data_IF_757466041215
#
_entry.id   IF_757466041215
#
_cell.length_a   1.000
_cell.length_b   1.000
_cell.length_c   1.000
_cell.angle_alpha   90.00
_cell.angle_beta   90.00
_cell.angle_gamma   90.00
#
_symmetry.space_group_name_H-M   'P 1'
#
loop_
_entity.id
_entity.type
_entity.pdbx_description
1 polymer ?
#
# COMPACT_ATOMS: atom_id res chain seq x y z
N UNK A 1 -6.52 6.91 -11.78
CA UNK A 1 -6.54 7.13 -10.28
C UNK A 1 -5.83 5.38 -10.57
N UNK A 2 -4.72 5.50 -9.29
CA UNK A 2 -4.28 4.66 -8.76
C UNK A 2 -4.47 3.60 -7.95
N UNK A 3 -4.08 2.44 -7.05
CA UNK A 3 -4.88 1.82 -5.79
C UNK A 3 -4.47 2.55 -4.77
N UNK A 4 -3.49 2.99 -4.57
CA UNK A 4 -3.36 3.68 -3.60
C UNK A 4 -3.94 4.84 -2.86
N UNK A 5 -4.28 5.63 -4.46
CA UNK A 5 -5.43 6.76 -4.56
C UNK A 5 -6.99 6.13 -3.65
N UNK A 6 -6.78 5.21 -4.49
CA UNK A 6 -8.34 4.36 -4.55
C UNK A 6 -8.82 4.17 -3.31
N UNK A 7 -7.53 3.89 -2.39
CA UNK A 7 -8.00 3.04 -1.32
C UNK A 7 -8.08 4.49 -0.20
N UNK A 8 -7.39 5.29 -0.15
CA UNK A 8 -7.67 6.56 0.38
C UNK A 8 -8.60 7.35 0.58
N UNK A 9 -9.18 7.49 -0.76
CA UNK A 9 -10.53 8.58 -1.22
C UNK A 9 -11.47 7.41 -0.87
N UNK A 10 -11.31 6.07 -0.26
CA UNK A 10 -12.37 5.11 0.36
C UNK A 10 -12.61 5.10 1.52
N UNK A 11 -11.43 5.22 2.01
CA UNK A 11 -11.30 4.97 3.54
C UNK A 11 -11.59 6.99 4.36
N UNK A 12 -11.10 7.73 3.57
CA UNK A 12 -11.95 9.19 3.40
C UNK A 12 -13.19 9.42 3.88
N UNK A 13 -13.76 8.66 2.55
CA UNK A 13 -15.24 8.32 2.55
C UNK A 13 -16.08 7.23 3.77
N UNK A 14 -15.61 6.58 4.14
CA UNK A 14 -15.73 5.32 5.07
C UNK A 14 -16.02 6.42 6.48
N UNK A 15 -14.64 7.30 6.51
CA UNK A 15 -14.50 8.35 7.62
C UNK A 15 -15.91 9.38 7.74
N UNK A 16 -15.81 9.66 6.93
CA UNK A 16 -17.60 10.65 6.62
C UNK A 16 -18.87 10.39 7.03
N UNK A 17 -18.63 8.69 6.88
CA UNK A 17 -20.11 8.03 6.60
C UNK A 17 -19.80 7.27 8.47
N UNK A 18 -19.11 7.18 8.87
CA UNK A 18 -18.78 6.66 9.85
C UNK A 18 -19.05 4.92 9.60
N UNK A 19 -18.48 4.52 8.75
CA UNK A 19 -18.57 3.29 8.14
C UNK A 19 -16.98 2.60 7.75
N UNK A 20 -16.33 1.20 8.27
CA UNK A 20 -15.32 1.32 7.95
C UNK A 20 -15.30 0.30 6.44
N UNK A 21 -14.48 0.95 5.87
CA UNK A 21 -14.47 0.74 4.44
C UNK A 21 -13.04 0.02 4.02
N UNK A 22 -12.71 -0.52 3.58
CA UNK A 22 -11.72 -1.89 3.14
C UNK A 22 -11.57 -2.30 1.70
N UNK A 23 -10.12 -1.73 1.29
CA UNK A 23 -10.16 -2.33 0.15
C UNK A 23 -9.22 -3.83 0.49
N UNK A 24 -9.55 -5.01 -0.45
CA UNK A 24 -8.80 -6.27 -0.50
C UNK A 24 -8.52 -6.36 -1.95
N UNK A 25 -7.47 -7.05 -2.43
CA UNK A 25 -6.37 -7.35 -3.69
C UNK A 25 -7.17 -8.82 -3.51
N UNK A 26 -7.66 -9.40 -4.84
CA UNK A 26 -7.34 -11.02 -5.20
C UNK A 26 -6.94 -10.41 -6.74
N UNK A 27 -6.99 -11.90 -6.99
CA UNK A 27 -6.43 -12.25 -8.59
C UNK A 27 -6.88 -11.43 -9.51
N UNK A 28 -7.94 -11.08 -9.93
CA UNK A 28 -8.77 -10.60 -10.93
C UNK A 28 -9.76 -8.98 -10.66
N UNK A 29 -10.28 -9.27 -9.26
CA UNK A 29 -10.68 -8.13 -8.79
C UNK A 29 -9.87 -7.16 -7.89
N UNK A 30 -10.33 -6.16 -7.18
CA UNK A 30 -10.41 -5.07 -6.44
C UNK A 30 -11.94 -5.23 -5.06
N UNK A 31 -11.65 -6.11 -4.03
CA UNK A 31 -12.85 -6.12 -3.47
C UNK A 31 -12.82 -5.14 -2.26
N UNK A 32 -14.59 -4.29 -2.40
CA UNK A 32 -14.41 -3.39 -1.52
C UNK A 32 -15.26 -3.84 -0.57
N UNK A 33 -14.94 -4.14 0.75
CA UNK A 33 -15.31 -4.82 1.85
C UNK A 33 -15.88 -3.48 2.64
N UNK A 34 -17.02 -3.75 3.34
CA UNK A 34 -17.69 -3.01 4.59
C UNK A 34 -17.04 -3.98 5.42
N UNK A 35 -16.48 -3.68 6.69
CA UNK A 35 -15.93 -3.91 7.76
C UNK A 35 -16.78 -3.78 9.09
N UNK A 36 -17.15 -4.66 10.29
CA UNK A 36 -17.78 -4.30 11.47
C UNK A 36 -16.50 -4.99 12.27
N UNK A 37 -17.00 -5.56 13.65
CA UNK A 37 -16.28 -5.26 14.88
C UNK A 37 -15.75 -7.43 14.24
N UNK A 38 -16.44 -7.74 13.54
CA UNK A 38 -16.47 -9.60 13.57
C UNK A 38 -16.33 -10.09 12.16
N UNK A 39 -16.68 -8.87 10.73
CA UNK A 39 -16.91 -9.75 10.21
C UNK A 39 -16.72 -8.64 8.61
N UNK A 40 -16.41 -8.94 7.67
CA UNK A 40 -16.38 -8.22 6.57
C UNK A 40 -16.98 -8.50 5.36
N UNK A 41 -18.02 -7.83 4.73
CA UNK A 41 -19.13 -8.24 3.64
C UNK A 41 -18.60 -7.39 2.84
N UNK A 42 -18.37 -8.43 1.52
CA UNK A 42 -18.22 -7.41 0.19
C UNK A 42 -19.61 -6.50 -0.49
N UNK A 43 -19.31 -5.39 -0.80
CA UNK A 43 -19.61 -4.51 -1.22
C UNK A 43 -19.48 -4.13 -2.76
N UNK A 44 -18.78 -4.11 -3.14
CA UNK A 44 -18.15 -3.82 -5.04
C UNK A 44 -16.84 -5.06 -5.21
N UNK A 45 -17.20 -5.17 -6.38
CA UNK A 45 -15.79 -5.99 -7.60
C UNK A 45 -15.34 -4.98 -8.08
N UNK A 46 -14.43 -4.60 -8.15
CA UNK A 46 -14.04 -3.71 -9.12
C UNK A 46 -12.86 -4.18 -10.20
N UNK A 47 -13.02 -4.89 -11.54
CA UNK A 47 -12.09 -5.51 -12.66
C UNK A 47 -10.54 -4.79 -12.44
N UNK A 48 -9.53 -5.63 -11.96
CA UNK A 48 -8.57 -5.42 -12.50
C UNK A 48 -6.93 -5.61 -13.57
N UNK A 49 -8.18 -6.35 -14.38
CA UNK A 49 -7.29 -6.72 -15.42
C UNK A 49 -8.33 -6.15 -16.77
N UNK A 50 -9.53 -5.52 -16.34
CA UNK A 50 -10.29 -5.33 -17.50
C UNK A 50 -10.85 -3.54 -17.01
N UNK A 51 -11.01 -2.57 -17.87
CA UNK A 51 -11.56 -1.26 -17.44
C UNK A 51 -13.44 -1.36 -17.54
N UNK A 52 -13.60 -0.38 -16.63
CA UNK A 52 -15.21 -0.08 -17.10
C UNK A 52 -15.65 -2.08 -16.14
N UNK A 53 -15.03 -2.74 -15.41
CA UNK A 53 -16.09 -3.81 -14.48
C UNK A 53 -16.25 -3.07 -13.44
N UNK A 54 -17.34 -2.90 -13.13
CA UNK A 54 -17.94 -2.81 -11.60
C UNK A 54 -19.10 -4.21 -11.46
N UNK A 55 -19.20 -4.65 -10.21
CA UNK A 55 -20.02 -5.29 -10.12
C UNK A 55 -20.29 -4.93 -8.40
N UNK A 56 -21.69 -4.48 -8.78
CA UNK A 56 -22.42 -3.64 -7.21
C UNK A 56 -23.82 -4.64 -6.37
N UNK A 57 -23.92 -5.81 -7.36
CA UNK A 57 -25.03 -7.06 -6.90
C UNK A 57 -24.45 -7.63 -5.71
N UNK A 58 -24.14 -6.89 -4.74
CA UNK A 58 -24.04 -7.70 -3.65
C UNK A 58 -25.16 -7.22 -2.60
N UNK A 59 -25.52 -8.34 -1.55
CA UNK A 59 -26.92 -7.63 -0.80
C UNK A 59 -26.31 -6.39 0.31
N UNK A 60 -25.04 -6.42 0.57
CA UNK A 60 -24.30 -5.61 1.69
C UNK A 60 -24.52 -4.13 0.72
N UNK A 61 -24.70 -4.01 -0.28
CA UNK A 61 -24.50 -2.78 -0.99
C UNK A 61 -25.75 -2.16 -1.26
N UNK A 62 -26.91 -2.52 -1.47
CA UNK A 62 -27.67 -2.35 -1.64
C UNK A 62 -28.19 -1.31 -0.43
N UNK A 63 -27.75 -2.05 0.71
CA UNK A 63 -28.85 -1.54 2.56
C UNK A 63 -27.46 0.05 2.40
N UNK A 64 -26.80 -0.19 1.89
CA UNK A 64 -25.93 1.61 2.25
C UNK A 64 -26.92 2.68 1.96
N UNK A 65 -26.48 3.67 2.78
CA UNK A 65 -27.26 4.76 2.27
C UNK A 65 -27.02 5.76 1.10
N UNK A 66 -28.09 6.25 0.45
CA UNK A 66 -27.95 6.53 -0.85
C UNK A 66 -26.73 7.42 -1.25
N UNK A 67 -26.61 8.50 -0.52
CA UNK A 67 -25.50 9.43 -0.48
C UNK A 67 -23.96 8.61 -0.82
N UNK A 68 -23.92 7.48 0.15
CA UNK A 68 -23.05 6.21 0.29
C UNK A 68 -22.24 5.78 -1.27
N UNK A 69 -23.62 5.69 -1.39
CA UNK A 69 -23.87 4.66 -2.98
C UNK A 69 -23.70 4.99 -4.03
N UNK A 70 -23.99 6.60 -3.88
CA UNK A 70 -23.36 7.66 -4.97
C UNK A 70 -21.78 7.87 -4.68
N UNK A 71 -21.54 8.14 -4.07
CA UNK A 71 -20.35 9.01 -3.70
C UNK A 71 -18.75 7.67 -3.98
N UNK A 72 -19.65 6.24 -3.42
CA UNK A 72 -18.45 5.07 -3.99
C UNK A 72 -19.15 4.75 -5.71
N UNK A 73 -20.03 4.66 -5.88
CA UNK A 73 -20.01 4.63 -7.34
C UNK A 73 -19.33 5.39 -8.09
N UNK A 74 -19.28 6.89 -7.82
CA UNK A 74 -18.30 8.26 -8.54
C UNK A 74 -17.10 7.69 -8.49
N UNK A 75 -16.18 7.03 -7.09
CA UNK A 75 -15.00 6.81 -6.93
C UNK A 75 -14.77 5.84 -7.39
N UNK A 76 -15.46 4.30 -7.64
CA UNK A 76 -14.78 3.67 -8.59
C UNK A 76 -15.69 3.71 -9.73
N UNK A 77 -15.85 4.58 -10.38
CA UNK A 77 -16.41 4.48 -11.89
C UNK A 77 -15.01 5.16 -12.30
N UNK A 78 -14.63 6.24 -11.99
CA UNK A 78 -13.62 6.83 -11.98
C UNK A 78 -11.85 5.80 -11.92
N UNK A 79 -11.98 4.95 -11.03
CA UNK A 79 -10.58 4.40 -10.63
C UNK A 79 -11.20 3.13 -12.03
N UNK A 80 -11.88 2.47 -12.08
CA UNK A 80 -12.32 1.54 -13.37
C UNK A 80 -12.39 2.23 -15.04
N UNK A 81 -12.31 3.30 -15.11
CA UNK A 81 -12.24 4.02 -16.21
C UNK A 81 -10.44 4.17 -16.43
N UNK A 82 -9.99 4.23 -15.51
CA UNK A 82 -8.34 4.39 -15.35
C UNK A 82 -8.03 3.36 -16.19
N UNK A 83 -6.91 3.76 -17.36
CA UNK A 83 -6.45 2.82 -17.64
C UNK A 83 -5.58 1.28 -17.19
N UNK A 84 -5.48 0.56 -17.28
CA UNK A 84 -4.94 -0.74 -16.26
C UNK A 84 -3.69 -0.28 -16.28
N UNK A 85 -2.94 0.25 -17.05
CA UNK A 85 -0.90 0.61 -17.03
C UNK A 85 -0.88 1.70 -16.00
N UNK A 86 -1.84 2.18 -15.90
CA UNK A 86 -1.72 3.78 -14.91
C UNK A 86 -2.70 3.46 -13.56
N UNK A 87 -3.45 2.32 -12.91
CA UNK A 87 -3.72 1.67 -12.11
C UNK A 87 -2.67 1.45 -11.33
N UNK A 88 -1.69 0.78 -11.48
CA UNK A 88 -0.37 0.21 -10.96
C UNK A 88 0.03 1.07 -9.80
N UNK A 89 0.21 0.94 -8.66
CA UNK A 89 0.45 0.92 -7.50
C UNK A 89 2.46 2.01 -7.45
N UNK A 90 2.89 2.90 -7.45
CA UNK A 90 4.44 3.14 -7.51
C UNK A 90 5.41 1.98 -7.04
N UNK A 91 6.07 1.69 -7.85
CA UNK A 91 6.95 0.84 -7.28
C UNK A 91 7.70 1.19 -6.03
N UNK A 92 7.43 -0.06 -5.44
CA UNK A 92 7.94 -0.12 -4.15
C UNK A 92 9.30 -0.96 -4.09
N UNK A 93 10.51 -0.18 -3.17
CA UNK A 93 12.15 -0.84 -3.56
C UNK A 93 12.18 -0.78 -1.86
N UNK A 94 13.11 -1.74 -1.52
CA UNK A 94 14.04 -2.26 -0.81
C UNK A 94 15.36 -2.01 -0.45
N UNK A 95 16.28 -1.19 0.28
CA UNK A 95 17.16 -0.37 -0.13
C UNK A 95 18.79 -1.64 0.92
N UNK A 96 19.14 -2.21 0.29
CA UNK A 96 19.93 -3.60 0.89
C UNK A 96 21.54 -2.57 1.22
N UNK A 97 22.57 -2.48 2.20
CA UNK A 97 23.64 -1.69 2.42
C UNK A 97 24.70 -2.74 1.19
N UNK A 98 25.34 -2.21 0.71
CA UNK A 98 26.09 -3.11 -0.31
C UNK A 98 27.71 -3.43 0.90
N UNK A 99 28.19 -4.37 -0.07
CA UNK A 99 29.48 -5.62 0.83
C UNK A 99 30.42 -4.68 1.29
N UNK A 100 30.71 -3.88 0.57
CA UNK A 100 32.03 -2.64 0.83
C UNK A 100 31.77 -1.74 1.88
N UNK A 101 30.02 -1.46 1.79
CA UNK A 101 30.37 -0.77 3.68
C UNK A 101 29.70 -1.59 4.74
N UNK A 102 29.94 -2.71 4.47
CA UNK A 102 29.43 -3.69 5.56
C UNK A 102 30.43 -3.92 6.34
N UNK A 103 30.58 -3.38 7.40
CA UNK A 103 31.48 -3.81 8.51
C UNK A 103 31.39 -5.87 8.94
N UNK A 104 30.32 -5.98 8.46
CA UNK A 104 29.70 -7.55 9.00
C UNK A 104 30.82 -8.63 7.55
N UNK A 105 30.99 -9.56 8.33
CA UNK A 105 31.84 -10.77 7.02
C UNK A 105 30.78 -11.50 6.47
N UNK A 106 30.87 -12.07 4.68
CA UNK A 106 29.68 -11.61 3.86
C UNK A 106 29.28 -13.50 4.50
N UNK A 107 29.59 -14.15 5.43
CA UNK A 107 28.61 -15.85 5.81
C UNK A 107 27.86 -15.38 6.33
N UNK A 108 27.78 -14.11 7.06
CA UNK A 108 26.29 -13.90 8.21
C UNK A 108 25.49 -12.39 7.92
N UNK A 109 25.91 -11.82 6.48
CA UNK A 109 25.57 -10.55 6.10
C UNK A 109 24.42 -10.37 5.29
N UNK A 110 23.52 -11.18 4.56
CA UNK A 110 22.82 -11.32 3.29
C UNK A 110 21.37 -10.50 4.09
N UNK A 111 20.87 -11.27 5.29
CA UNK A 111 19.36 -11.45 6.04
C UNK A 111 19.45 -9.89 6.74
N UNK A 112 20.47 -8.96 7.17
CA UNK A 112 20.37 -7.66 8.28
C UNK A 112 20.77 -6.43 8.04
N UNK A 113 20.88 -6.07 6.53
CA UNK A 113 21.76 -5.32 6.04
C UNK A 113 20.34 -4.08 5.22
N UNK A 114 19.27 -4.21 5.25
CA UNK A 114 18.01 -3.59 4.42
C UNK A 114 17.97 -2.59 5.80
N UNK A 115 17.84 -1.45 4.74
CA UNK A 115 17.25 0.18 5.76
C UNK A 115 15.42 0.02 6.24
N UNK A 116 15.57 0.57 7.42
CA UNK A 116 14.32 0.19 8.07
C UNK A 116 14.10 1.57 8.44
N UNK A 117 13.01 2.05 8.72
CA UNK A 117 12.69 3.34 9.58
C UNK A 117 11.44 2.73 10.32
N UNK A 118 12.04 3.26 11.71
CA UNK A 118 10.92 3.14 12.60
C UNK A 118 9.19 4.08 12.92
N UNK A 119 8.43 3.02 13.11
CA UNK A 119 6.42 3.62 12.75
C UNK A 119 6.47 4.29 13.88
N UNK A 120 6.76 3.99 14.87
CA UNK A 120 6.24 3.66 16.33
C UNK A 120 7.40 3.71 17.34
N UNK A 121 7.49 5.56 17.82
CA UNK A 121 8.42 6.03 18.89
C UNK A 121 8.71 7.28 19.51
N UNK A 122 9.25 8.05 20.19
CA UNK A 122 9.57 9.46 20.33
C UNK A 122 10.60 9.60 19.75
N UNK A 123 11.29 8.43 19.30
CA UNK A 123 12.74 8.91 17.98
C UNK A 123 12.66 8.36 16.89
N UNK A 124 12.59 9.07 16.51
CA UNK A 124 12.90 9.19 14.50
C UNK A 124 14.08 8.34 14.66
N UNK A 125 14.22 7.10 13.98
CA UNK A 125 15.23 6.56 14.18
C UNK A 125 15.31 5.50 12.90
N UNK A 126 16.35 5.66 12.06
CA UNK A 126 16.91 4.40 10.62
C UNK A 126 17.51 3.75 11.53
N UNK A 127 17.44 2.45 10.96
CA UNK A 127 18.22 0.76 11.55
C UNK A 127 18.52 0.57 10.31
N UNK A 128 19.37 -0.73 10.06
CA UNK A 128 19.56 -2.01 9.21
C UNK A 128 18.82 -3.12 9.82
N UNK A 129 18.07 -3.62 9.47
CA UNK A 129 17.86 -4.85 9.43
C UNK A 129 17.02 -5.91 8.86
N UNK A 130 16.41 -6.75 8.73
CA UNK A 130 15.80 -8.05 7.67
C UNK A 130 14.88 -7.23 7.12
N UNK A 131 14.76 -7.82 5.44
CA UNK A 131 13.70 -7.40 4.66
C UNK A 131 12.92 -7.81 5.21
N UNK A 132 11.95 -8.53 5.91
CA UNK A 132 10.83 -8.99 6.48
C UNK A 132 10.21 -7.86 6.76
N UNK A 133 8.48 -8.13 6.59
CA UNK A 133 7.60 -7.07 6.69
C UNK A 133 7.22 -6.92 8.66
N UNK A 134 7.18 -5.80 8.71
CA UNK A 134 7.23 -5.88 10.40
C UNK A 134 5.84 -4.73 11.17
N UNK A 135 5.26 -4.84 11.85
CA UNK A 135 3.99 -3.46 12.05
C UNK A 135 4.94 -2.18 13.10
N UNK A 136 6.07 -2.60 13.04
CA UNK A 136 7.27 -1.66 13.92
C UNK A 136 8.00 -0.76 12.99
N UNK A 137 7.79 -1.14 11.77
CA UNK A 137 9.07 -0.60 10.93
C UNK A 137 8.33 -0.70 9.53
N UNK A 138 9.18 0.74 8.87
CA UNK A 138 8.99 0.62 7.37
C UNK A 138 10.22 0.44 6.95
N UNK A 139 10.14 -0.54 5.89
CA UNK A 139 11.38 -1.53 4.81
C UNK A 139 11.20 -1.01 3.50
N UNK A 140 9.98 -0.47 3.18
CA UNK A 140 9.33 -1.06 1.43
C UNK A 140 8.93 0.84 1.24
N UNK A 141 9.49 0.88 -0.11
CA UNK A 141 9.58 2.91 -0.22
C UNK A 141 9.71 2.84 -1.68
N UNK A 142 8.70 4.01 -2.18
CA UNK A 142 8.76 4.22 -3.29
C UNK A 142 9.52 5.43 -3.39
N UNK A 143 10.23 5.55 -4.80
CA UNK A 143 11.38 6.61 -5.14
C UNK A 143 11.12 8.05 -4.72
N UNK A 144 9.46 8.59 -4.06
CA UNK A 144 9.74 9.69 -3.66
C UNK A 144 9.78 9.52 -2.06
N UNK A 145 9.41 8.58 -1.15
CA UNK A 145 9.73 8.35 -0.08
C UNK A 145 10.82 7.67 0.43
N UNK A 146 11.53 7.42 -0.11
CA UNK A 146 13.05 7.00 0.41
C UNK A 146 14.06 8.39 0.42
N UNK A 147 13.62 9.13 -0.63
CA UNK A 147 14.31 10.34 -1.04
C UNK A 147 14.08 11.60 0.57
N UNK A 148 12.84 11.17 0.85
CA UNK A 148 12.12 12.11 2.56
C UNK A 148 13.19 11.13 3.53
N UNK A 149 13.26 10.16 3.79
CA UNK A 149 14.00 8.87 4.44
C UNK A 149 15.73 9.76 4.54
N UNK A 150 16.45 9.76 2.99
CA UNK A 150 17.44 10.35 3.11
C UNK A 150 17.96 11.57 3.14
N UNK A 151 16.92 12.62 2.79
CA UNK A 151 16.81 13.69 3.26
C UNK A 151 16.87 13.92 5.02
N UNK A 152 15.71 13.54 5.29
CA UNK A 152 15.57 13.74 6.53
C UNK A 152 16.61 13.18 7.70
N UNK A 153 17.18 12.02 7.69
CA UNK A 153 18.23 11.44 8.55
C UNK A 153 20.04 11.14 7.69
N UNK A 154 20.04 12.30 6.76
CA UNK A 154 20.97 12.50 5.93
C UNK A 154 21.55 11.01 5.48
N UNK A 155 20.93 10.31 5.03
CA UNK A 155 21.63 8.95 4.82
C UNK A 155 22.19 9.33 3.00
N UNK A 156 23.35 8.42 2.50
CA UNK A 156 23.75 8.41 1.51
C UNK A 156 23.29 7.25 0.62
N UNK A 157 22.52 7.34 -0.02
CA UNK A 157 21.62 6.34 -0.61
C UNK A 157 22.54 5.89 -1.92
N UNK A 158 23.63 6.37 -1.92
CA UNK A 158 24.75 5.38 -3.17
C UNK A 158 25.59 4.33 -2.49
N UNK A 159 25.22 4.00 -0.91
CA UNK A 159 26.09 3.05 -0.10
C UNK A 159 25.04 1.78 -0.01
N UNK A 160 23.60 1.81 -0.95
CA UNK A 160 22.51 1.03 -1.31
C UNK A 160 22.63 0.76 -2.48
N UNK A 161 22.36 -0.82 -2.50
CA UNK A 161 21.66 -1.43 -3.30
C UNK A 161 20.00 -1.12 -3.35
N UNK A 162 19.48 -0.86 -4.36
CA UNK A 162 18.07 -0.69 -4.80
C UNK A 162 17.37 -2.16 -4.95
N UNK A 163 16.58 -2.76 -4.84
CA UNK A 163 16.03 -4.05 -5.09
C UNK A 163 14.47 -3.99 -5.43
N UNK A 164 13.94 -4.12 -6.47
CA UNK A 164 11.98 -3.87 -6.56
C UNK A 164 12.05 -4.84 -6.29
N UNK A 165 10.39 -4.49 -5.40
CA UNK A 165 9.71 -5.98 -4.89
C UNK A 165 8.36 -5.76 -5.43
N UNK A 166 7.99 -6.84 -5.38
CA UNK A 166 6.29 -7.10 -6.31
C UNK A 166 5.71 -6.90 -4.96
N UNK A 167 4.88 -6.46 -5.36
CA UNK A 167 3.41 -6.66 -4.00
C UNK A 167 2.54 -7.84 -4.42
N UNK A 168 2.96 -8.53 -3.12
CA UNK A 168 2.11 -9.61 -2.65
C UNK A 168 0.82 -9.51 -2.89
#
# INVERSE_FOLDING_TARGET
>A
MRIDELEKRVQDLGRLYNVDLRLRKGMNYIFLDKCDFETCHVLVLVGTKQTCIINTDMFHFINLPDGLKNELIEILSEFAKTPIDERKEEKKYQYQLKDKYSWIPEEESNMWHFLNVKLNGCSNEYILLSSDNSPYYKNKFTDKEIKEVAEKYNIDLNMFDKIEVEDE
#
